data_IF_782301104464
#
_entry.id   IF_782301104464
#
_cell.length_a   1.000
_cell.length_b   1.000
_cell.length_c   1.000
_cell.angle_alpha   90.00
_cell.angle_beta   90.00
_cell.angle_gamma   90.00
#
_symmetry.space_group_name_H-M   'P 1'
#
loop_
_entity.id
_entity.type
_entity.pdbx_description
1 polymer ?
#
# COMPACT_ATOMS: atom_id res chain seq x y z
N UNK A 1 -7.92 20.26 -1.22
CA UNK A 1 -7.44 19.02 -1.29
C UNK A 1 -7.54 18.79 0.09
N UNK A 2 -7.99 18.02 1.10
CA UNK A 2 -7.95 17.47 2.27
C UNK A 2 -6.75 16.95 2.38
N UNK A 3 -5.35 17.24 3.10
CA UNK A 3 -4.05 16.30 3.12
C UNK A 3 -4.48 15.08 3.95
N UNK A 4 -4.78 13.75 3.78
CA UNK A 4 -5.20 12.48 4.56
C UNK A 4 -3.55 12.51 5.32
N UNK A 5 -3.64 12.71 6.48
CA UNK A 5 -2.52 12.59 7.76
C UNK A 5 -1.96 11.25 7.52
N UNK A 6 -0.99 10.63 7.31
CA UNK A 6 -0.02 9.45 7.27
C UNK A 6 -1.34 7.90 8.09
N UNK A 7 -1.18 9.00 9.42
CA UNK A 7 -2.32 7.94 10.49
C UNK A 7 -3.91 7.35 9.56
N UNK A 8 -4.21 8.09 8.62
CA UNK A 8 -5.43 7.91 8.01
C UNK A 8 -5.44 6.95 7.29
N UNK A 9 -3.98 6.73 6.72
CA UNK A 9 -3.73 5.60 5.35
C UNK A 9 -3.80 4.58 6.04
N UNK A 10 -2.77 4.17 7.10
CA UNK A 10 -2.12 3.03 7.82
C UNK A 10 -3.47 2.43 8.73
N UNK A 11 -3.64 3.67 9.32
CA UNK A 11 -4.55 3.00 10.99
C UNK A 11 -5.91 2.79 10.74
N UNK A 12 -6.79 2.23 9.77
CA UNK A 12 -7.99 1.97 9.14
C UNK A 12 -8.82 0.81 9.68
N UNK A 13 -10.04 0.97 9.26
CA UNK A 13 -11.06 -0.13 9.93
C UNK A 13 -10.54 -1.07 9.50
N UNK A 14 -10.36 -1.05 8.09
CA UNK A 14 -10.10 -2.54 6.81
C UNK A 14 -8.86 -2.69 7.43
N UNK A 15 -7.58 -2.29 7.62
CA UNK A 15 -6.86 -3.28 8.04
C UNK A 15 -6.63 -3.56 9.10
N UNK A 16 -7.38 -2.42 10.40
CA UNK A 16 -7.66 -3.39 11.48
C UNK A 16 -8.84 -4.85 11.36
N UNK A 17 -9.65 -4.56 10.94
CA UNK A 17 -10.08 -5.94 9.90
C UNK A 17 -9.55 -7.19 9.44
N UNK A 18 -8.58 -6.82 8.67
CA UNK A 18 -7.46 -7.68 8.18
C UNK A 18 -7.15 -8.33 9.34
N UNK A 19 -6.09 -7.46 10.07
CA UNK A 19 -5.38 -8.16 11.14
C UNK A 19 -6.28 -8.90 12.39
N UNK A 20 -7.45 -8.39 12.42
CA UNK A 20 -8.51 -9.41 13.34
C UNK A 20 -9.19 -10.62 12.90
N UNK A 21 -8.73 -10.77 11.57
CA UNK A 21 -9.80 -11.62 10.59
C UNK A 21 -11.14 -11.66 10.33
N UNK A 22 -11.93 -10.05 11.32
CA UNK A 22 -12.91 -9.97 10.91
C UNK A 22 -13.68 -8.35 10.75
N UNK A 23 -14.71 -8.21 9.91
CA UNK A 23 -15.25 -6.85 10.43
C UNK A 23 -15.82 -6.92 11.42
N UNK A 24 -15.75 -5.45 11.98
CA UNK A 24 -16.33 -4.50 12.92
C UNK A 24 -17.28 -3.50 12.67
N UNK A 25 -18.44 -3.22 13.24
CA UNK A 25 -19.31 -2.31 12.97
C UNK A 25 -18.87 -1.61 14.54
N UNK A 26 -19.12 -0.19 14.11
CA UNK A 26 -18.44 1.02 15.48
C UNK A 26 -17.10 0.80 15.74
N UNK A 27 -16.41 0.47 15.23
CA UNK A 27 -15.40 0.32 15.67
C UNK A 27 -14.39 1.84 15.78
N UNK A 28 -14.08 1.90 17.17
CA UNK A 28 -13.00 3.18 17.30
C UNK A 28 -11.74 2.40 17.49
N UNK A 29 -10.84 3.60 16.39
CA UNK A 29 -9.38 3.29 16.66
C UNK A 29 -8.76 4.35 17.54
N UNK A 30 -8.01 4.54 18.31
CA UNK A 30 -7.46 5.38 19.12
C UNK A 30 -5.90 5.12 18.95
N UNK A 31 -5.04 5.87 18.58
CA UNK A 31 -3.48 5.68 18.10
C UNK A 31 -2.75 6.20 19.06
N UNK A 32 -1.85 5.32 20.10
CA UNK A 32 -1.79 5.45 21.05
C UNK A 32 0.46 5.82 20.85
N UNK A 33 1.06 5.83 21.75
CA UNK A 33 2.61 6.25 21.66
C UNK A 33 3.07 4.65 20.61
N UNK A 34 2.80 3.81 21.58
CA UNK A 34 3.11 2.40 21.20
C UNK A 34 2.41 1.67 20.20
N UNK A 35 0.93 1.42 20.40
CA UNK A 35 -0.01 0.74 20.24
C UNK A 35 -0.93 1.71 19.61
N UNK A 36 -1.97 0.83 18.73
CA UNK A 36 -3.50 1.20 18.49
C UNK A 36 -4.59 0.37 19.25
N UNK A 37 -5.25 0.69 19.94
CA UNK A 37 -6.59 0.83 21.09
C UNK A 37 -7.61 0.25 19.62
N UNK A 38 -7.96 -0.84 19.70
CA UNK A 38 -9.28 -0.75 19.16
C UNK A 38 -10.34 -1.46 20.09
N UNK A 39 -11.48 -0.36 19.98
CA UNK A 39 -12.40 -1.13 20.77
C UNK A 39 -14.22 -0.68 20.17
N UNK A 40 -14.79 -1.68 20.28
CA UNK A 40 -16.21 -1.66 20.33
C UNK A 40 -17.34 -2.22 20.83
N UNK A 41 -18.29 -2.64 20.82
CA UNK A 41 -19.52 -3.07 21.54
C UNK A 41 -19.35 -4.73 21.94
N UNK A 42 -18.53 -5.30 21.37
CA UNK A 42 -17.81 -6.65 21.41
C UNK A 42 -16.04 -7.41 21.29
N UNK A 43 -15.41 -6.04 21.36
CA UNK A 43 -14.47 -5.77 20.88
C UNK A 43 -13.18 -4.81 21.94
N UNK A 44 -12.48 -5.33 22.90
CA UNK A 44 -11.16 -4.38 23.11
C UNK A 44 -9.85 -5.27 23.43
N UNK A 45 -9.42 -4.29 22.01
CA UNK A 45 -7.65 -5.04 22.27
C UNK A 45 -6.87 -4.01 21.89
N UNK A 46 -5.73 -3.81 21.58
CA UNK A 46 -4.47 -3.29 21.74
C UNK A 46 -3.54 -4.14 20.76
N UNK A 47 -3.42 -3.43 19.04
CA UNK A 47 -2.68 -4.11 18.15
C UNK A 47 -1.41 -3.38 18.14
N UNK A 48 -0.40 -3.66 17.61
CA UNK A 48 1.19 -2.64 17.63
C UNK A 48 0.97 -2.40 16.21
N UNK A 49 1.64 -1.05 16.65
CA UNK A 49 1.39 -0.04 15.22
C UNK A 49 2.50 -0.81 13.89
N UNK A 50 3.35 -1.79 14.09
CA UNK A 50 3.80 -2.50 13.09
C UNK A 50 3.00 -3.49 12.23
N UNK A 51 1.67 -4.49 13.20
CA UNK A 51 1.19 -4.78 12.52
C UNK A 51 0.38 -3.87 11.76
N UNK A 52 0.10 -2.66 12.05
CA UNK A 52 -1.15 -2.17 10.87
C UNK A 52 -0.04 -2.09 9.59
N UNK A 53 1.20 -1.38 9.44
CA UNK A 53 2.32 -0.79 8.81
C UNK A 53 2.34 -2.27 7.89
N UNK A 54 2.47 -3.34 8.50
CA UNK A 54 3.08 -4.72 7.73
C UNK A 54 1.28 -5.21 6.81
N UNK A 55 0.19 -4.55 7.84
CA UNK A 55 -0.99 -5.05 7.07
C UNK A 55 -0.72 -4.08 5.59
N UNK A 56 -0.52 -2.95 6.04
CA UNK A 56 -0.63 -2.25 4.87
C UNK A 56 0.11 -2.02 3.61
N UNK A 57 1.35 -2.94 3.67
CA UNK A 57 2.40 -3.33 2.91
C UNK A 57 1.60 -4.70 2.42
N UNK A 58 1.23 -5.72 3.05
CA UNK A 58 1.13 -7.15 2.48
C UNK A 58 -0.43 -6.86 1.80
N UNK A 59 -1.31 -6.22 2.03
CA UNK A 59 -2.66 -5.89 1.55
C UNK A 59 -2.24 -5.11 -0.20
N UNK A 60 -0.99 -4.48 -0.36
CA UNK A 60 -0.34 -4.03 -1.42
C UNK A 60 0.10 -5.21 -2.33
N UNK A 61 0.91 -6.02 -1.69
CA UNK A 61 1.56 -7.06 -2.47
C UNK A 61 0.53 -8.08 -2.70
N UNK A 62 -0.47 -8.29 -2.15
CA UNK A 62 -1.32 -9.25 -2.25
C UNK A 62 -1.77 -8.68 -3.63
N UNK A 63 -2.09 -7.24 -3.32
CA UNK A 63 -3.12 -6.61 -4.87
C UNK A 63 -2.20 -6.77 -6.37
N UNK A 64 -0.84 -6.86 -5.68
CA UNK A 64 0.15 -6.79 -7.30
C UNK A 64 0.09 -8.05 -8.01
N UNK A 65 0.12 -9.11 -7.02
CA UNK A 65 0.31 -10.51 -7.68
C UNK A 65 -0.60 -10.81 -8.81
N UNK A 66 -1.79 -9.97 -8.66
CA UNK A 66 -2.66 -9.95 -9.82
C UNK A 66 -2.70 -9.48 -11.16
N UNK A 67 -1.49 -8.39 -11.25
CA UNK A 67 -0.93 -7.48 -12.44
C UNK A 67 -0.08 -8.23 -13.17
N UNK A 68 -0.58 -7.72 -14.84
CA UNK A 68 0.11 -8.09 -15.48
C UNK A 68 1.58 -6.67 -16.02
N UNK A 69 2.27 -7.19 -16.07
CA UNK A 69 3.47 -5.71 -15.84
C UNK A 69 4.09 -6.07 -17.71
N UNK A 70 4.00 -4.75 -18.30
CA UNK A 70 4.95 -5.22 -20.02
C UNK A 70 5.65 -3.72 -19.57
N UNK A 71 7.05 -3.86 -19.84
CA UNK A 71 8.28 -2.62 -19.95
C UNK A 71 7.96 -2.13 -21.20
N UNK A 72 7.93 -0.82 -21.20
CA UNK A 72 8.21 -0.04 -22.30
C UNK A 72 9.80 -0.46 -23.13
N UNK A 73 9.70 -0.37 -24.95
CA UNK A 73 10.86 -0.82 -25.50
C UNK A 73 11.23 0.19 -25.29
N UNK A 74 10.57 1.52 -25.54
CA UNK A 74 11.39 3.12 -26.33
C UNK A 74 11.83 3.85 -24.80
N UNK A 75 10.95 3.66 -23.51
CA UNK A 75 11.18 4.50 -22.58
C UNK A 75 11.89 3.94 -20.83
N UNK A 76 13.07 3.47 -21.05
CA UNK A 76 13.81 2.87 -19.64
C UNK A 76 13.07 2.93 -18.45
N UNK A 77 12.89 2.17 -17.43
CA UNK A 77 12.22 2.34 -16.79
C UNK A 77 10.87 3.05 -16.57
N UNK A 78 10.23 2.43 -17.80
CA UNK A 78 8.58 2.89 -17.94
C UNK A 78 7.96 1.93 -18.05
N UNK A 79 6.98 1.08 -17.22
CA UNK A 79 5.96 -0.07 -16.86
C UNK A 79 4.77 0.60 -17.46
N UNK A 80 3.87 -0.60 -18.06
CA UNK A 80 2.32 -0.63 -18.25
C UNK A 80 2.10 -1.58 -17.15
N UNK A 81 1.28 -1.39 -16.20
CA UNK A 81 0.83 -2.21 -15.59
C UNK A 81 -0.86 -2.19 -15.52
N UNK A 82 -1.57 -3.25 -16.14
CA UNK A 82 -2.67 -3.91 -16.20
C UNK A 82 -3.51 -4.92 -15.24
N UNK A 83 -4.46 -4.24 -14.80
CA UNK A 83 -5.53 -5.30 -13.94
C UNK A 83 -6.76 -5.65 -15.05
N UNK A 84 -6.37 -7.32 -15.95
CA UNK A 84 -6.85 -7.50 -16.96
C UNK A 84 -8.47 -7.86 -16.50
N UNK A 85 -8.44 -8.05 -15.16
CA UNK A 85 -10.32 -8.49 -14.49
C UNK A 85 -11.01 -6.94 -14.76
N UNK A 86 -10.32 -5.68 -14.20
CA UNK A 86 -10.67 -4.64 -14.29
C UNK A 86 -11.07 -3.93 -16.03
N UNK A 87 -10.25 -4.05 -16.96
CA UNK A 87 -10.02 -3.63 -17.89
C UNK A 87 -9.55 -2.39 -17.59
N UNK A 88 -8.23 -1.97 -16.53
CA UNK A 88 -7.64 -0.66 -15.78
C UNK A 88 -6.47 -0.84 -16.10
N UNK A 89 -5.83 -0.06 -16.09
CA UNK A 89 -4.00 0.18 -16.81
C UNK A 89 -3.31 1.37 -15.97
N UNK A 90 -2.33 1.73 -15.68
CA UNK A 90 -1.26 2.69 -15.48
C UNK A 90 -0.06 2.28 -15.66
N UNK A 91 0.16 3.42 -15.69
CA UNK A 91 1.63 3.66 -16.02
C UNK A 91 2.37 4.02 -14.65
N UNK A 92 3.44 3.15 -14.18
CA UNK A 92 4.47 3.21 -13.39
C UNK A 92 6.18 3.72 -13.81
N UNK A 93 6.61 4.50 -13.84
CA UNK A 93 7.73 5.12 -13.74
C UNK A 93 8.54 4.75 -12.80
N UNK A 94 10.01 4.48 -12.79
CA UNK A 94 11.25 4.44 -11.98
C UNK A 94 11.94 5.86 -12.47
N UNK A 95 12.27 6.91 -11.49
CA UNK A 95 12.96 7.86 -11.84
C UNK A 95 14.09 7.98 -10.17
N UNK A 96 14.49 8.18 -10.60
CA UNK A 96 16.45 8.28 -9.09
C UNK A 96 15.81 7.09 -7.87
N UNK A 97 15.79 5.95 -8.02
CA UNK A 97 15.09 4.51 -7.35
C UNK A 97 13.58 5.26 -7.31
N UNK A 98 13.13 6.24 -6.93
CA UNK A 98 11.51 6.31 -6.71
C UNK A 98 10.76 5.86 -7.74
N UNK A 99 9.50 4.89 -7.30
CA UNK A 99 8.52 4.63 -8.19
C UNK A 99 7.69 5.52 -7.82
N UNK A 100 7.18 5.96 -9.41
CA UNK A 100 5.84 6.92 -9.52
C UNK A 100 4.82 6.44 -9.97
N UNK A 101 3.34 6.73 -10.17
CA UNK A 101 2.21 6.33 -10.24
C UNK A 101 1.20 7.28 -10.01
N UNK A 102 0.46 7.36 -11.19
CA UNK A 102 -1.02 7.85 -11.15
C UNK A 102 -2.25 7.91 -10.51
N UNK A 103 -1.81 6.34 -10.00
CA UNK A 103 -3.22 5.90 -9.22
C UNK A 103 -3.98 6.91 -7.75
N UNK A 104 -4.70 6.89 -7.39
CA UNK A 104 -5.54 7.41 -6.33
C UNK A 104 -4.30 6.78 -4.85
N UNK A 105 -4.11 5.84 -4.92
CA UNK A 105 -3.69 5.06 -3.55
C UNK A 105 -2.15 5.66 -3.76
N UNK A 106 -1.28 5.84 -4.78
CA UNK A 106 0.31 6.09 -4.74
C UNK A 106 -0.08 7.92 -4.07
N UNK A 107 -0.84 8.42 -4.92
CA UNK A 107 -1.19 10.14 -4.71
C UNK A 107 -1.02 10.35 -3.34
N UNK A 108 -2.30 9.65 -2.52
CA UNK A 108 -2.31 9.57 -0.99
C UNK A 108 -0.78 9.21 -0.26
N UNK A 109 -0.64 8.52 -0.48
CA UNK A 109 0.54 7.85 0.20
C UNK A 109 1.91 8.88 -0.10
N UNK A 110 2.08 9.51 -1.23
CA UNK A 110 3.12 10.29 -1.53
C UNK A 110 2.91 11.62 -0.86
N UNK A 111 1.37 12.07 -1.06
CA UNK A 111 0.87 13.01 -0.07
C UNK A 111 1.35 13.69 1.44
N UNK A 112 0.46 11.91 1.73
CA UNK A 112 1.09 11.68 3.66
C UNK A 112 2.48 11.94 3.42
N UNK A 113 3.21 11.16 2.82
CA UNK A 113 4.35 10.65 3.29
C UNK A 113 6.15 11.09 2.50
N UNK A 114 5.63 11.85 1.53
CA UNK A 114 6.80 12.19 0.19
C UNK A 114 7.11 11.04 -0.42
N UNK A 115 6.79 9.56 -0.08
CA UNK A 115 7.10 8.49 -0.90
C UNK A 115 5.94 7.65 -0.68
N UNK A 116 5.56 6.84 -1.86
CA UNK A 116 5.20 5.77 -1.86
C UNK A 116 4.98 4.56 -2.46
N UNK A 117 4.68 3.66 -2.27
CA UNK A 117 4.22 2.07 -3.47
C UNK A 117 3.39 1.81 -3.63
N UNK A 118 2.83 2.12 -4.32
CA UNK A 118 1.35 1.37 -4.33
C UNK A 118 1.29 -0.14 -4.65
N UNK A 119 0.03 -0.50 -5.30
CA UNK A 119 -0.07 -2.32 -5.92
C UNK A 119 0.79 -1.52 -7.32
N UNK A 120 0.67 -1.40 -7.82
CA UNK A 120 1.13 -1.23 -8.91
C UNK A 120 2.70 -1.10 -9.00
N UNK A 121 3.22 -0.02 -8.04
CA UNK A 121 4.68 -0.48 -8.03
C UNK A 121 5.32 -1.65 -7.37
N UNK A 122 4.39 -2.31 -6.37
CA UNK A 122 4.70 -3.34 -6.14
C UNK A 122 4.46 -4.56 -6.97
N UNK A 123 3.92 -4.37 -8.09
CA UNK A 123 3.81 -5.54 -9.22
C UNK A 123 4.90 -4.91 -10.28
N UNK A 124 5.59 -3.54 -10.25
CA UNK A 124 7.13 -3.63 -10.82
C UNK A 124 7.54 -4.13 -10.51
N UNK A 125 7.76 -3.78 -8.76
CA UNK A 125 9.18 -4.55 -8.08
C UNK A 125 9.60 -5.95 -8.21
N UNK A 126 7.91 -7.06 -8.26
CA UNK A 126 8.25 -8.31 -8.29
C UNK A 126 8.46 -8.88 -10.03
N UNK A 127 8.19 -7.62 -10.84
CA UNK A 127 8.35 -8.08 -11.96
C UNK A 127 10.17 -7.86 -12.63
N UNK A 128 10.87 -7.17 -12.00
CA UNK A 128 11.99 -6.78 -12.11
C UNK A 128 12.82 -7.83 -10.99
N UNK A 129 12.43 -9.18 -10.49
CA UNK A 129 12.54 -10.16 -9.52
C UNK A 129 12.77 -9.69 -7.88
N UNK A 130 12.55 -8.59 -7.55
CA UNK A 130 12.23 -7.69 -5.94
C UNK A 130 11.26 -8.14 -5.26
N UNK A 131 11.07 -8.77 -3.68
CA UNK A 131 10.40 -9.02 -3.19
C UNK A 131 9.61 -7.42 -2.22
N UNK A 132 10.56 -6.83 -2.26
CA UNK A 132 10.09 -5.60 -1.41
C UNK A 132 11.36 -4.41 -1.89
N UNK A 133 10.73 -2.89 -1.79
CA UNK A 133 11.14 -1.63 -2.09
C UNK A 133 12.81 -1.47 -1.47
N UNK A 134 13.13 -2.10 -0.31
CA UNK A 134 14.06 -1.96 0.64
C UNK A 134 15.41 -3.09 -0.49
N UNK A 135 14.92 -4.47 -0.82
CA UNK A 135 15.48 -5.26 -1.76
C UNK A 135 16.18 -5.23 -3.14
N UNK A 136 15.13 -3.76 -3.49
CA UNK A 136 15.37 -3.14 -4.54
C UNK A 136 16.30 -1.83 -4.83
N UNK A 137 16.25 -1.02 -3.14
CA UNK A 137 17.19 0.17 -2.97
C UNK A 137 18.81 -0.39 -2.34
N UNK A 138 18.84 -1.52 -1.81
CA UNK A 138 20.21 -2.02 -1.05
C UNK A 138 20.65 -2.97 -2.44
N UNK A 139 20.16 -3.81 -3.42
CA UNK A 139 20.76 -4.70 -4.54
C UNK A 139 21.32 -3.91 -5.60
#
# INVERSE_FOLDING_TARGET
MTTRKVSNLIYTAANAARILGKRFSNLVIEIWANVVYLHGVKLSRFVSKAAFKQMFVDFRKAGAKSLTVTQNLFVPNAYKVRNETKGTAYDVVIINQNFTCACDDYIAQYTAMGKGVCKHGYAVLNHLGFTSLADYING
#
